data_IF_376967496163
#
_entry.id   IF_376967496163
#
_cell.length_a   1.000
_cell.length_b   1.000
_cell.length_c   1.000
_cell.angle_alpha   90.00
_cell.angle_beta   90.00
_cell.angle_gamma   90.00
#
_symmetry.space_group_name_H-M   'P 1'
#
loop_
_entity.id
_entity.type
_entity.pdbx_description
1 polymer ?
#
# COMPACT_ATOMS: atom_id res chain seq x y z
N UNK A 1 14.38 25.49 1.11
CA UNK A 1 15.71 25.66 1.02
C UNK A 1 15.76 24.70 -0.19
N UNK A 2 16.10 23.14 0.04
CA UNK A 2 17.19 22.41 -0.72
C UNK A 2 16.30 22.91 -2.42
N UNK A 3 15.59 23.31 -2.96
CA UNK A 3 15.13 23.83 -4.49
C UNK A 3 16.24 24.97 -4.49
N UNK A 4 16.10 26.03 -4.19
CA UNK A 4 17.13 27.17 -4.09
C UNK A 4 18.21 26.90 -3.75
N UNK A 5 19.01 26.17 -2.74
CA UNK A 5 20.23 25.90 -3.24
C UNK A 5 21.28 25.39 -4.28
N UNK A 6 19.94 23.98 -4.93
CA UNK A 6 20.33 23.90 -5.74
C UNK A 6 20.19 24.38 -7.67
N UNK A 7 19.29 25.65 -7.16
CA UNK A 7 18.97 26.46 -8.19
C UNK A 7 20.64 27.78 -8.35
N UNK A 8 20.82 28.20 -7.15
CA UNK A 8 21.88 29.09 -7.12
C UNK A 8 22.85 28.87 -6.72
N UNK A 9 23.09 27.33 -6.96
CA UNK A 9 24.44 26.63 -6.08
C UNK A 9 24.91 27.82 -4.72
N UNK A 10 24.42 28.60 -3.89
CA UNK A 10 24.99 29.22 -2.82
C UNK A 10 25.26 28.63 -1.80
N UNK A 11 25.99 27.99 -0.79
CA UNK A 11 25.79 27.04 0.01
C UNK A 11 26.36 28.10 1.10
N UNK A 12 27.07 28.67 1.11
CA UNK A 12 27.80 29.39 2.07
C UNK A 12 26.79 29.70 3.60
N UNK A 13 26.08 30.61 3.39
CA UNK A 13 24.94 30.47 4.23
C UNK A 13 24.11 29.79 5.32
N UNK A 14 24.00 28.42 4.46
CA UNK A 14 23.65 27.41 4.98
C UNK A 14 24.82 26.58 5.97
N UNK A 15 25.95 26.13 5.08
CA UNK A 15 27.45 26.01 5.87
C UNK A 15 28.10 26.24 7.03
N UNK A 16 27.58 27.73 7.36
CA UNK A 16 27.99 28.54 8.54
C UNK A 16 26.72 28.37 9.96
N UNK A 17 26.08 27.57 9.47
CA UNK A 17 25.06 26.98 10.33
C UNK A 17 26.04 25.90 11.13
N UNK A 18 25.98 26.00 12.56
CA UNK A 18 26.45 24.62 13.70
C UNK A 18 25.90 23.41 13.37
N UNK A 19 24.46 23.59 13.18
CA UNK A 19 23.15 22.35 12.95
C UNK A 19 21.94 23.37 12.33
N UNK A 20 21.42 22.37 10.98
CA UNK A 20 20.64 22.62 10.36
C UNK A 20 19.26 21.31 10.87
N UNK A 21 18.54 22.06 11.85
CA UNK A 21 17.69 20.76 12.10
C UNK A 21 16.67 20.85 11.52
N UNK A 22 16.01 19.50 11.31
CA UNK A 22 14.52 19.28 10.97
C UNK A 22 13.40 18.27 12.15
N UNK A 23 12.42 18.41 12.02
CA UNK A 23 11.39 17.58 12.78
C UNK A 23 9.93 18.00 12.60
N UNK A 24 9.10 17.22 12.95
CA UNK A 24 8.18 16.90 12.68
C UNK A 24 7.64 16.41 11.40
N UNK A 25 8.51 16.27 10.50
CA UNK A 25 8.27 14.97 9.45
C UNK A 25 9.59 14.51 8.52
N UNK A 26 9.52 13.72 8.00
CA UNK A 26 10.51 12.72 7.93
C UNK A 26 10.99 13.43 6.22
N UNK A 27 12.79 13.43 6.31
CA UNK A 27 13.10 14.18 4.72
C UNK A 27 13.93 12.88 4.64
N UNK A 28 13.45 12.67 3.55
CA UNK A 28 14.24 11.73 2.28
C UNK A 28 16.17 11.32 2.30
N UNK A 29 16.39 10.04 2.58
CA UNK A 29 17.83 10.22 2.89
C UNK A 29 18.56 10.91 1.90
N UNK A 30 18.03 10.40 0.74
CA UNK A 30 19.11 11.16 -0.68
C UNK A 30 19.12 12.63 -0.40
N UNK A 31 18.44 13.42 0.31
CA UNK A 31 18.09 14.83 0.11
C UNK A 31 18.86 15.02 1.41
N UNK A 32 18.88 14.19 2.46
CA UNK A 32 19.53 14.69 3.93
C UNK A 32 21.47 14.39 3.38
N UNK A 33 21.65 13.61 2.49
CA UNK A 33 22.79 13.07 2.32
C UNK A 33 23.29 13.98 1.48
N UNK A 34 22.36 14.45 0.36
CA UNK A 34 23.05 15.56 -0.25
C UNK A 34 23.56 16.36 0.45
N UNK A 35 22.64 16.82 1.41
CA UNK A 35 23.03 18.27 2.14
C UNK A 35 24.37 18.13 3.12
N UNK A 36 24.44 16.56 3.43
CA UNK A 36 26.05 16.15 3.95
C UNK A 36 27.03 16.28 3.18
N UNK A 37 27.16 15.94 1.87
CA UNK A 37 27.73 16.35 0.89
C UNK A 37 28.26 17.67 0.80
N UNK A 38 27.42 18.86 0.61
CA UNK A 38 27.87 20.11 0.51
C UNK A 38 27.78 20.52 2.24
N UNK A 39 28.75 19.92 3.18
CA UNK A 39 28.81 20.24 4.11
C UNK A 39 28.00 21.11 5.12
N UNK A 40 26.57 20.56 5.09
CA UNK A 40 25.20 21.31 5.54
C UNK A 40 24.84 20.33 6.49
N UNK A 41 25.37 21.14 8.18
CA UNK A 41 25.21 20.09 9.22
C UNK A 41 23.99 19.74 9.60
N UNK A 42 23.03 18.51 8.59
CA UNK A 42 21.68 18.59 9.01
C UNK A 42 21.55 18.04 10.41
N UNK A 43 20.84 17.61 11.30
CA UNK A 43 20.07 16.47 12.06
C UNK A 43 18.57 16.21 12.14
N UNK A 44 17.96 15.07 12.53
CA UNK A 44 17.11 15.12 13.08
C UNK A 44 16.60 14.88 14.15
N UNK A 45 15.59 15.59 14.39
CA UNK A 45 15.25 15.55 15.94
C UNK A 45 13.54 14.80 15.78
N UNK A 46 13.20 14.21 17.20
CA UNK A 46 11.94 13.37 17.23
C UNK A 46 11.18 14.26 18.54
N UNK A 47 9.37 14.56 18.41
CA UNK A 47 9.42 14.69 19.65
C UNK A 47 7.50 15.05 18.96
N UNK A 48 6.64 14.82 20.33
CA UNK A 48 5.50 15.15 19.81
C UNK A 48 4.67 16.27 20.88
N UNK A 49 3.75 16.69 21.00
CA UNK A 49 3.02 17.49 21.58
C UNK A 49 2.77 16.88 23.10
N UNK A 50 2.54 15.91 23.16
CA UNK A 50 2.47 15.00 24.02
C UNK A 50 3.25 15.06 25.04
N UNK A 51 4.48 14.39 24.36
CA UNK A 51 5.75 14.14 25.13
C UNK A 51 6.83 15.08 25.40
N UNK A 52 6.85 16.17 24.26
CA UNK A 52 8.03 16.89 24.38
C UNK A 52 9.08 16.75 22.74
N UNK A 53 10.44 17.47 22.71
CA UNK A 53 11.41 16.59 22.13
C UNK A 53 12.02 15.64 22.99
N UNK A 54 11.99 14.36 22.30
CA UNK A 54 12.62 13.45 22.89
C UNK A 54 13.91 12.50 22.51
N UNK A 55 13.88 12.58 21.27
CA UNK A 55 14.75 12.03 20.64
C UNK A 55 15.66 12.93 19.43
N UNK A 56 17.04 12.53 19.31
CA UNK A 56 18.09 13.46 18.87
C UNK A 56 18.98 12.36 17.94
N UNK A 57 18.91 13.05 16.94
CA UNK A 57 20.05 12.13 15.99
C UNK A 57 21.51 12.85 16.56
N UNK A 58 22.77 12.04 16.01
CA UNK A 58 23.72 12.47 17.09
C UNK A 58 24.66 13.67 16.47
N UNK A 59 24.54 14.61 17.43
CA UNK A 59 24.94 15.74 17.16
C UNK A 59 26.66 16.19 17.15
N UNK A 60 27.41 15.18 17.09
CA UNK A 60 28.61 15.33 16.82
C UNK A 60 29.24 15.65 15.14
N UNK A 61 29.14 16.60 15.07
CA UNK A 61 29.57 17.32 13.18
C UNK A 61 30.21 16.08 12.48
N UNK A 62 30.58 15.60 13.47
CA UNK A 62 31.68 14.51 12.40
C UNK A 62 30.86 12.97 12.23
N UNK A 63 29.50 12.80 12.90
CA UNK A 63 29.12 11.80 12.91
C UNK A 63 28.26 11.77 11.43
N UNK A 64 28.40 11.10 10.61
CA UNK A 64 27.52 10.55 9.84
C UNK A 64 26.19 10.16 9.56
N UNK A 65 26.09 10.10 10.86
CA UNK A 65 24.36 9.11 11.03
C UNK A 65 23.49 10.78 11.62
N UNK A 66 22.96 11.41 10.70
CA UNK A 66 22.39 12.47 10.86
C UNK A 66 20.59 12.12 10.80
N UNK A 67 20.61 11.07 10.63
CA UNK A 67 19.10 10.44 10.65
C UNK A 67 18.29 9.40 11.91
N UNK A 68 19.04 8.66 11.83
CA UNK A 68 18.61 7.90 12.87
C UNK A 68 18.79 8.39 14.65
N UNK A 69 17.57 8.40 14.81
CA UNK A 69 17.14 9.08 16.35
C UNK A 69 17.76 8.05 17.79
N UNK A 70 18.00 8.54 18.67
CA UNK A 70 18.25 8.13 20.08
C UNK A 70 17.41 8.69 21.43
N UNK A 71 17.03 8.09 21.73
CA UNK A 71 16.06 8.67 23.15
C UNK A 71 17.51 10.14 24.27
N UNK A 72 17.04 10.84 24.99
CA UNK A 72 18.04 11.49 25.15
C UNK A 72 17.27 11.60 26.52
N UNK A 73 16.71 10.81 27.08
CA UNK A 73 15.44 11.39 28.35
C UNK A 73 15.88 10.17 29.32
N UNK A 74 17.11 10.36 30.24
CA UNK A 74 16.98 8.58 31.19
C UNK A 74 16.82 8.74 32.99
N UNK A 75 16.24 7.98 33.28
CA UNK A 75 16.40 8.09 35.06
C UNK A 75 17.41 8.25 35.81
N UNK A 76 17.18 8.40 36.66
CA UNK A 76 18.68 8.26 37.55
C UNK A 76 19.08 6.84 37.50
N UNK A 77 18.50 6.25 37.08
CA UNK A 77 19.61 4.60 36.84
C UNK A 77 20.43 4.34 35.20
N UNK A 78 20.07 5.21 34.51
CA UNK A 78 20.33 5.03 33.11
C UNK A 78 19.55 4.77 32.58
N UNK A 79 18.10 4.11 33.20
CA UNK A 79 16.76 3.61 32.45
C UNK A 79 16.22 4.62 31.10
N UNK A 80 16.14 4.34 29.59
CA UNK A 80 15.28 4.89 29.28
C UNK A 80 13.87 5.78 29.93
N UNK A 81 13.38 7.09 29.62
CA UNK A 81 11.70 7.31 29.48
C UNK A 81 10.74 6.52 28.69
N UNK A 82 11.87 6.22 27.68
CA UNK A 82 11.70 6.04 25.98
C UNK A 82 11.35 4.25 25.25
N UNK A 83 10.69 3.83 25.81
CA UNK A 83 10.93 2.50 25.44
C UNK A 83 10.01 1.77 24.21
N UNK A 84 10.79 1.06 23.63
CA UNK A 84 10.67 0.24 22.25
C UNK A 84 10.14 -1.22 22.37
N UNK A 85 9.25 -1.12 22.28
CA UNK A 85 8.01 -2.79 22.18
C UNK A 85 8.10 -3.13 21.18
N UNK A 86 8.69 -4.54 21.44
CA UNK A 86 8.87 -5.24 19.63
C UNK A 86 7.08 -5.70 19.67
N UNK A 87 7.06 -6.03 18.24
CA UNK A 87 5.82 -5.73 17.35
C UNK A 87 5.84 -7.17 16.44
N UNK A 88 5.07 -7.62 16.19
CA UNK A 88 5.11 -9.10 15.38
C UNK A 88 5.59 -8.75 14.09
N UNK A 89 5.70 -7.57 13.42
CA UNK A 89 6.00 -7.42 12.01
C UNK A 89 7.95 -6.86 12.06
N UNK A 90 8.61 -7.39 13.35
CA UNK A 90 9.68 -6.83 13.24
C UNK A 90 10.20 -4.97 13.54
N UNK A 91 9.00 -4.19 13.60
CA UNK A 91 9.01 -2.87 14.26
C UNK A 91 9.23 -2.80 15.46
N UNK A 92 9.20 -1.94 16.11
CA UNK A 92 9.41 -1.37 17.26
C UNK A 92 8.29 -0.44 17.68
N UNK A 93 7.90 -0.56 18.66
CA UNK A 93 6.22 0.90 18.68
C UNK A 93 6.87 1.25 20.32
N UNK A 94 6.45 2.78 19.88
CA UNK A 94 7.00 3.70 20.80
C UNK A 94 6.29 4.29 22.36
N UNK A 95 6.72 3.68 23.32
CA UNK A 95 5.80 3.92 24.69
C UNK A 95 6.73 5.03 25.69
N UNK A 96 6.13 5.66 26.23
CA UNK A 96 6.74 6.50 27.07
C UNK A 96 6.03 6.20 28.36
N UNK A 97 6.76 5.99 29.44
CA UNK A 97 6.84 5.91 30.67
C UNK A 97 5.95 6.67 31.33
N UNK A 98 5.15 6.71 32.58
CA UNK A 98 3.86 7.46 33.15
C UNK A 98 4.83 8.16 34.11
N UNK A 99 6.08 8.40 34.88
CA UNK A 99 7.11 8.93 35.14
C UNK A 99 8.37 9.79 34.74
N UNK A 100 8.09 9.94 33.05
CA UNK A 100 8.62 10.41 32.00
C UNK A 100 8.65 12.34 32.34
N UNK A 101 9.59 12.98 32.95
CA UNK A 101 9.63 14.10 33.27
C UNK A 101 8.76 15.27 31.60
N UNK A 102 8.84 14.57 30.53
CA UNK A 102 8.59 15.21 28.95
C UNK A 102 6.91 14.84 29.10
N UNK A 103 6.46 14.25 29.84
CA UNK A 103 4.89 13.53 29.62
C UNK A 103 3.96 14.68 29.71
N UNK A 104 3.17 15.44 28.87
CA UNK A 104 2.05 16.37 28.92
C UNK A 104 1.17 15.91 29.94
N UNK A 105 0.52 17.04 30.39
CA UNK A 105 -0.72 16.75 31.41
C UNK A 105 -1.86 16.07 30.70
N UNK A 106 -2.57 15.06 31.29
CA UNK A 106 -3.76 14.45 30.73
C UNK A 106 -3.69 14.05 29.26
N UNK A 107 -2.17 13.26 28.98
CA UNK A 107 -2.23 12.51 28.09
C UNK A 107 -2.30 11.29 27.67
N UNK A 108 -2.12 10.38 29.10
CA UNK A 108 -2.15 9.71 29.27
C UNK A 108 -3.09 8.37 28.71
N UNK A 109 -2.81 7.42 27.48
CA UNK A 109 -3.59 6.84 26.98
C UNK A 109 -3.67 5.47 27.49
N UNK A 110 -2.67 4.76 28.39
CA UNK A 110 -2.33 3.46 29.51
C UNK A 110 -2.62 3.23 30.63
N UNK A 111 -2.96 2.09 30.83
CA UNK A 111 -3.43 1.19 32.48
C UNK A 111 -2.28 1.85 33.68
N UNK A 112 -1.09 1.85 33.14
CA UNK A 112 0.00 2.27 34.33
C UNK A 112 0.02 3.60 33.89
N UNK A 113 -0.45 4.97 33.50
CA UNK A 113 -0.63 6.03 33.12
C UNK A 113 0.64 6.64 32.07
N UNK A 114 1.16 5.65 31.25
CA UNK A 114 1.88 6.52 30.48
C UNK A 114 1.74 6.41 28.91
N UNK A 115 2.26 7.19 28.22
CA UNK A 115 1.51 7.22 27.08
C UNK A 115 2.06 6.47 25.55
N UNK A 116 1.38 5.46 24.80
CA UNK A 116 1.60 4.93 23.87
C UNK A 116 1.25 6.10 22.26
N UNK A 117 2.42 6.38 22.14
CA UNK A 117 2.23 7.25 20.76
C UNK A 117 2.08 6.69 19.37
N UNK A 118 1.71 5.80 19.07
CA UNK A 118 1.20 4.87 18.19
C UNK A 118 2.16 4.88 17.07
N UNK A 119 3.59 5.28 17.34
CA UNK A 119 4.81 5.64 16.46
C UNK A 119 5.39 4.44 16.14
N UNK A 120 5.96 3.77 15.42
CA UNK A 120 6.75 2.59 14.93
C UNK A 120 8.02 3.40 14.23
N UNK A 121 9.07 2.66 14.84
CA UNK A 121 10.38 2.27 14.32
C UNK A 121 11.28 0.95 14.18
N UNK A 122 12.26 1.27 13.44
CA UNK A 122 13.24 0.12 13.15
C UNK A 122 14.18 0.86 13.80
N UNK A 123 15.08 -0.46 14.47
CA UNK A 123 16.43 -0.06 15.04
C UNK A 123 17.59 -0.35 13.83
N UNK A 124 18.43 0.68 13.88
CA UNK A 124 19.06 0.70 13.01
C UNK A 124 20.19 -0.55 13.37
N UNK A 125 20.44 -1.38 12.44
CA UNK A 125 21.17 -2.53 12.20
C UNK A 125 22.85 -1.73 12.30
N UNK A 126 23.02 -0.39 11.32
CA UNK A 126 24.60 -0.22 11.99
C UNK A 126 24.72 0.63 12.90
N UNK A 127 23.96 1.17 13.82
CA UNK A 127 23.89 1.93 15.08
C UNK A 127 23.21 1.46 15.90
N UNK A 128 23.84 0.01 17.12
CA UNK A 128 22.63 -0.12 17.68
C UNK A 128 22.05 0.99 19.13
N UNK A 129 20.58 0.90 19.36
CA UNK A 129 20.40 2.21 20.36
C UNK A 129 19.94 2.81 19.36
N UNK A 130 20.04 3.26 17.97
CA UNK A 130 19.51 4.52 17.04
C UNK A 130 18.28 3.79 16.14
N UNK A 131 17.43 4.66 16.19
CA UNK A 131 15.80 4.22 15.64
C UNK A 131 15.53 4.82 14.37
N UNK A 132 15.35 4.64 13.74
CA UNK A 132 14.55 5.21 12.29
C UNK A 132 12.94 5.39 12.40
N UNK A 133 12.59 6.28 12.05
CA UNK A 133 11.21 6.83 12.43
C UNK A 133 10.49 5.94 10.78
N UNK A 134 9.27 5.18 11.31
CA UNK A 134 8.77 4.39 10.18
C UNK A 134 7.22 5.00 9.93
N UNK A 135 6.66 5.59 10.90
CA UNK A 135 5.56 6.08 10.47
C UNK A 135 4.37 5.51 12.16
N UNK A 136 2.96 5.69 11.81
CA UNK A 136 2.32 5.86 12.98
C UNK A 136 1.18 4.16 12.76
N UNK A 137 1.23 3.20 13.79
CA UNK A 137 0.30 2.17 13.27
C UNK A 137 -0.97 2.38 13.10
N UNK A 138 -1.68 3.76 13.39
CA UNK A 138 -2.76 4.08 13.00
C UNK A 138 -3.08 4.68 11.80
N UNK A 139 -1.91 4.94 11.37
CA UNK A 139 -1.86 5.44 9.47
C UNK A 139 -1.72 3.95 8.46
N UNK A 140 -1.08 3.16 9.46
CA UNK A 140 -1.41 1.79 8.44
C UNK A 140 -2.76 1.45 7.79
N UNK A 141 -2.43 1.28 6.33
CA UNK A 141 -4.24 1.01 5.44
C UNK A 141 -3.54 -0.68 5.57
N UNK A 142 -4.65 -1.16 6.15
CA UNK A 142 -5.07 -2.36 5.93
C UNK A 142 -6.05 -2.82 5.12
N UNK A 143 -5.71 -2.99 3.74
CA UNK A 143 -6.27 -3.59 2.32
C UNK A 143 -7.60 -4.87 2.80
N UNK A 144 -8.75 -5.16 1.83
CA UNK A 144 -9.16 -5.36 1.85
C UNK A 144 -8.70 -6.74 2.02
N UNK A 145 -7.83 -7.51 1.37
CA UNK A 145 -7.04 -8.65 1.47
C UNK A 145 -6.47 -9.15 2.49
N UNK A 146 -6.45 -8.37 3.46
CA UNK A 146 -5.71 -8.08 4.91
C UNK A 146 -3.84 -7.38 4.29
N UNK A 147 -3.64 -7.52 3.59
CA UNK A 147 -2.32 -6.53 3.23
C UNK A 147 -2.36 -5.19 3.55
N UNK A 148 -1.15 -4.53 4.10
CA UNK A 148 -1.04 -3.56 4.79
C UNK A 148 0.63 -2.92 4.29
N UNK A 149 -0.17 -1.90 3.68
CA UNK A 149 0.58 -0.38 3.10
C UNK A 149 0.67 0.84 4.44
N UNK A 150 2.47 1.23 4.34
CA UNK A 150 2.12 2.02 5.03
C UNK A 150 1.87 3.37 4.18
N UNK A 151 1.31 4.49 3.96
CA UNK A 151 0.95 5.38 3.41
C UNK A 151 2.15 6.83 3.02
N UNK A 152 2.92 5.99 4.82
CA UNK A 152 3.30 7.78 5.06
C UNK A 152 4.97 7.77 4.47
N UNK A 153 5.40 6.91 3.96
CA UNK A 153 6.70 6.94 2.70
C UNK A 153 6.19 7.48 1.15
N UNK A 154 5.23 6.68 0.77
CA UNK A 154 4.94 6.89 -0.39
C UNK A 154 4.60 8.23 -0.27
N UNK A 155 3.40 9.19 0.51
CA UNK A 155 2.96 10.28 0.49
C UNK A 155 3.99 11.55 0.57
N UNK A 156 5.19 11.21 1.49
CA UNK A 156 6.45 11.78 1.37
C UNK A 156 7.32 12.24 0.29
N UNK A 157 7.49 10.56 -0.70
CA UNK A 157 8.28 10.82 -1.62
C UNK A 157 7.28 11.19 -2.64
N UNK A 158 6.05 11.58 -3.33
CA UNK A 158 5.39 12.09 -4.28
C UNK A 158 5.57 13.27 -3.69
N UNK A 159 4.98 14.02 -2.47
CA UNK A 159 5.61 15.56 -1.57
C UNK A 159 7.15 16.07 -2.34
N UNK A 160 7.92 15.41 -2.93
CA UNK A 160 9.47 15.91 -3.23
C UNK A 160 9.20 16.39 -4.56
N UNK A 161 8.39 16.41 -5.75
CA UNK A 161 8.08 17.04 -6.78
C UNK A 161 7.69 18.60 -6.66
N UNK A 162 7.98 19.58 -7.05
CA UNK A 162 7.58 20.93 -7.14
C UNK A 162 6.32 20.81 -7.33
N UNK A 163 5.58 20.19 -8.01
CA UNK A 163 4.18 20.53 -8.57
C UNK A 163 3.17 19.99 -7.84
N UNK A 164 3.60 19.13 -6.49
CA UNK A 164 2.80 18.50 -5.62
C UNK A 164 2.85 18.86 -4.40
N UNK A 165 1.98 20.03 -3.87
CA UNK A 165 1.46 20.79 -2.57
C UNK A 165 1.32 19.29 -1.28
N UNK A 166 0.60 18.76 -2.12
CA UNK A 166 0.14 18.23 -0.44
C UNK A 166 -0.84 16.22 -1.51
N UNK A 167 -0.59 15.29 -0.80
CA UNK A 167 -1.54 14.02 -1.21
C UNK A 167 -1.84 13.15 -0.10
N UNK A 168 -2.81 12.73 -0.30
CA UNK A 168 -3.17 11.98 0.92
C UNK A 168 -3.18 10.28 -0.52
N UNK A 169 -2.55 9.32 0.60
CA UNK A 169 -2.43 7.97 -0.37
C UNK A 169 -3.63 7.17 0.57
N UNK A 170 -4.11 7.20 -0.02
CA UNK A 170 -5.48 5.78 0.47
C UNK A 170 -6.02 4.20 0.01
N UNK A 171 -6.78 3.49 0.60
CA UNK A 171 -6.97 2.05 0.56
C UNK A 171 -7.54 1.71 1.77
N UNK A 172 -7.98 2.11 2.68
CA UNK A 172 -7.60 1.18 4.05
C UNK A 172 -9.14 0.37 3.40
N UNK A 173 -9.61 -0.71 3.52
CA UNK A 173 -10.81 -1.83 3.20
C UNK A 173 -10.89 -1.71 2.23
N UNK A 174 -9.86 -1.28 1.12
CA UNK A 174 -9.80 -1.35 -0.41
C UNK A 174 -9.15 -2.35 -0.80
N UNK A 175 -9.92 -2.46 -2.02
CA UNK A 175 -8.41 -3.53 -3.22
C UNK A 175 -7.27 -3.40 -3.98
N UNK A 176 -6.65 -2.16 -3.48
CA UNK A 176 -5.91 -1.23 -3.56
C UNK A 176 -5.53 -0.01 -3.51
N UNK A 177 -4.45 0.53 -3.11
CA UNK A 177 -4.42 1.59 -3.07
C UNK A 177 -4.86 3.17 -4.14
N UNK A 178 -5.14 4.36 -3.62
CA UNK A 178 -5.16 5.59 -4.37
C UNK A 178 -4.67 6.47 -3.92
N UNK A 179 -4.61 7.69 -4.72
CA UNK A 179 -3.38 8.89 -4.22
C UNK A 179 -4.66 10.31 -4.77
N UNK A 180 -5.46 10.92 -4.14
CA UNK A 180 -5.15 12.33 -4.25
C UNK A 180 -4.28 12.98 -3.87
N UNK A 181 -3.90 14.19 -5.30
CA UNK A 181 -2.96 14.72 -5.47
C UNK A 181 -3.62 16.29 -5.29
N UNK A 182 -3.14 17.67 -4.38
CA UNK A 182 -3.11 18.74 -4.51
C UNK A 182 -2.02 19.40 -5.09
N UNK A 183 -2.36 20.39 -6.23
CA UNK A 183 -1.31 20.61 -7.05
C UNK A 183 -0.71 22.49 -6.14
N UNK A 184 0.55 22.33 -6.04
CA UNK A 184 1.09 23.82 -5.69
C UNK A 184 0.94 24.85 -6.84
N UNK A 185 0.22 25.43 -6.90
CA UNK A 185 -0.16 26.86 -7.68
C UNK A 185 0.72 27.79 -8.03
N UNK A 186 1.68 27.55 -7.23
CA UNK A 186 2.80 28.87 -7.61
C UNK A 186 3.94 28.38 -8.15
N UNK A 187 4.01 26.66 -8.43
CA UNK A 187 5.00 26.73 -9.27
C UNK A 187 4.08 25.79 -10.35
N UNK A 188 2.87 25.66 -10.31
CA UNK A 188 2.40 25.07 -11.54
C UNK A 188 1.61 26.20 -12.70
N UNK A 189 1.77 27.79 -11.91
CA UNK A 189 1.71 28.51 -12.99
C UNK A 189 2.67 28.68 -14.11
N UNK A 190 4.21 28.02 -13.97
CA UNK A 190 5.14 27.79 -14.75
C UNK A 190 5.34 26.71 -15.84
N UNK A 191 4.50 25.96 -15.83
CA UNK A 191 3.89 24.52 -16.73
C UNK A 191 2.74 24.70 -17.47
N UNK A 192 2.56 24.00 -18.58
CA UNK A 192 1.49 23.58 -19.08
C UNK A 192 0.39 22.29 -18.41
N UNK A 193 -0.54 22.38 -18.95
CA UNK A 193 -1.27 21.33 -18.15
C UNK A 193 -0.68 19.52 -18.57
N UNK A 194 -0.29 19.51 -19.54
CA UNK A 194 0.04 17.93 -19.75
C UNK A 194 1.44 17.79 -19.08
N UNK A 195 2.26 18.78 -19.03
CA UNK A 195 3.57 18.77 -18.14
C UNK A 195 3.16 18.48 -16.16
N UNK A 196 2.19 19.51 -16.00
CA UNK A 196 1.73 19.02 -14.69
C UNK A 196 1.29 17.91 -14.16
N UNK A 197 0.64 17.08 -15.53
CA UNK A 197 -0.06 15.84 -15.52
C UNK A 197 1.29 15.16 -15.19
N UNK A 198 2.15 15.36 -16.46
CA UNK A 198 3.46 14.16 -16.53
C UNK A 198 4.40 14.43 -15.21
N UNK A 199 4.37 15.55 -14.65
CA UNK A 199 5.46 15.43 -13.32
C UNK A 199 4.86 14.91 -12.15
N UNK A 200 3.65 15.04 -12.32
CA UNK A 200 2.63 14.09 -10.72
C UNK A 200 2.98 12.23 -11.31
N UNK A 201 2.95 12.08 -12.39
CA UNK A 201 2.65 10.35 -12.50
C UNK A 201 4.23 10.05 -12.86
N UNK A 202 5.71 11.23 -12.66
CA UNK A 202 6.56 10.65 -12.62
C UNK A 202 6.74 10.23 -11.07
N UNK A 203 6.67 11.07 -10.63
CA UNK A 203 6.44 11.48 -8.81
C UNK A 203 5.53 10.14 -8.13
N UNK A 204 4.55 9.69 -8.66
CA UNK A 204 3.72 8.20 -8.45
C UNK A 204 4.75 7.29 -9.43
N UNK A 205 5.35 7.78 -9.69
CA UNK A 205 6.10 6.05 -10.54
C UNK A 205 7.47 5.90 -9.89
N UNK A 206 7.83 6.96 -9.51
CA UNK A 206 9.51 7.20 -8.35
C UNK A 206 9.08 6.39 -7.00
N UNK A 207 7.76 6.56 -6.52
CA UNK A 207 6.92 6.41 -5.17
C UNK A 207 7.15 4.49 -5.40
N UNK A 208 6.26 4.47 -6.85
CA UNK A 208 6.08 2.51 -6.76
C UNK A 208 7.15 2.41 -7.33
N UNK A 209 8.28 2.46 -7.45
CA UNK A 209 9.70 1.79 -7.56
C UNK A 209 10.11 1.32 -6.20
N UNK A 210 9.70 2.15 -4.98
CA UNK A 210 10.21 2.20 -3.05
C UNK A 210 9.74 1.18 -2.89
N UNK A 211 8.29 1.17 -2.77
CA UNK A 211 6.96 0.36 -2.39
C UNK A 211 7.06 -0.67 -2.51
N UNK A 212 6.38 -1.46 -1.68
CA UNK A 212 6.08 -3.13 -1.85
C UNK A 212 5.28 -3.27 -2.74
N UNK A 213 5.39 -4.46 -3.78
CA UNK A 213 4.09 -4.42 -4.97
C UNK A 213 2.80 -4.29 -5.01
N UNK A 214 2.41 -4.72 -3.92
CA UNK A 214 0.97 -4.94 -2.99
C UNK A 214 0.70 -3.46 -2.81
N UNK A 215 1.10 -2.30 -2.43
CA UNK A 215 1.04 -0.99 -2.19
C UNK A 215 1.25 -0.35 -3.73
N UNK A 216 1.59 -0.72 -4.84
CA UNK A 216 1.73 -0.14 -5.86
C UNK A 216 0.38 1.16 -5.91
N UNK A 217 1.06 2.76 -6.69
CA UNK A 217 -0.54 3.39 -6.45
C UNK A 217 -0.58 3.05 -8.48
N UNK A 218 -1.83 2.68 -9.20
CA UNK A 218 -2.06 2.24 -10.43
C UNK A 218 -2.20 3.71 -11.12
N UNK A 219 -2.18 4.05 -11.97
CA UNK A 219 -2.37 5.15 -12.58
C UNK A 219 -3.57 5.88 -13.02
N UNK A 220 -4.86 4.75 -12.47
CA UNK A 220 -5.77 4.77 -13.00
C UNK A 220 -6.67 5.90 -11.15
N UNK A 221 -5.80 4.70 -10.29
CA UNK A 221 -6.05 4.95 -8.61
C UNK A 221 -5.60 6.64 -8.66
N UNK A 222 -4.39 7.63 -9.55
CA UNK A 222 -4.25 8.76 -9.15
C UNK A 222 -5.49 10.08 -9.74
N UNK A 223 -5.37 10.51 -8.70
CA UNK A 223 -6.39 11.79 -9.10
C UNK A 223 -5.96 12.71 -8.54
N UNK A 224 -5.66 14.03 -9.54
CA UNK A 224 -5.05 15.13 -9.45
C UNK A 224 -6.53 16.42 -8.92
N UNK A 225 -6.59 16.60 -8.04
CA UNK A 225 -7.61 17.22 -7.37
C UNK A 225 -7.51 18.97 -8.25
N UNK A 226 -9.30 19.40 -8.87
CA UNK A 226 -9.23 20.76 -9.27
C UNK A 226 -8.28 21.99 -8.77
N UNK A 227 -8.03 22.98 -9.10
CA UNK A 227 -7.10 23.94 -8.54
C UNK A 227 -7.80 24.71 -7.37
N UNK A 228 -9.10 24.34 -7.14
CA UNK A 228 -9.98 25.23 -5.78
C UNK A 228 -10.23 24.12 -4.75
N UNK A 229 -9.34 23.04 -4.92
CA UNK A 229 -9.73 22.06 -4.06
C UNK A 229 -8.24 21.83 -3.07
N UNK A 230 -8.45 21.32 -1.72
CA UNK A 230 -7.39 21.26 -1.02
C UNK A 230 -7.46 20.62 -0.26
N UNK A 231 -6.58 19.71 0.58
CA UNK A 231 -5.94 18.82 1.03
C UNK A 231 -6.17 19.43 2.89
N UNK A 232 -7.03 18.52 3.56
CA UNK A 232 -7.02 19.13 4.58
C UNK A 232 -5.63 18.48 5.46
N UNK A 233 -5.09 19.78 6.12
CA UNK A 233 -3.81 19.79 6.43
C UNK A 233 -3.38 20.31 8.18
N UNK A 234 -2.69 19.59 9.24
CA UNK A 234 -2.27 20.03 10.23
C UNK A 234 -1.49 21.42 10.20
N UNK A 235 -1.37 21.94 11.39
CA UNK A 235 -0.52 23.39 11.29
C UNK A 235 0.59 23.15 10.89
N UNK A 236 1.18 22.16 11.22
CA UNK A 236 2.29 21.61 10.56
C UNK A 236 2.52 21.15 8.71
N UNK A 237 1.73 20.76 8.37
CA UNK A 237 1.94 20.80 6.79
C UNK A 237 2.18 19.66 6.38
N UNK A 238 0.98 18.14 7.22
CA UNK A 238 0.93 16.89 6.87
C UNK A 238 -0.46 16.95 6.72
N UNK A 239 -0.53 16.16 5.83
CA UNK A 239 -2.22 15.72 5.78
C UNK A 239 -2.83 14.86 6.48
N UNK A 240 -4.46 15.53 6.90
CA UNK A 240 -4.87 14.64 8.19
C UNK A 240 -6.09 13.61 6.95
N UNK A 241 -5.71 12.27 6.71
CA UNK A 241 -5.71 11.03 5.46
C UNK A 241 -7.20 11.11 6.04
N UNK A 242 -7.58 10.72 7.67
CA UNK A 242 -9.16 10.48 7.69
C UNK A 242 -9.71 11.49 7.29
N UNK A 243 -9.55 12.69 7.76
CA UNK A 243 -10.47 13.88 7.25
C UNK A 243 -10.38 14.11 5.36
N UNK A 244 -9.42 14.12 4.98
CA UNK A 244 -9.41 13.94 3.53
C UNK A 244 -10.03 13.14 3.05
N UNK A 245 -10.39 11.53 3.68
CA UNK A 245 -11.24 10.70 2.74
C UNK A 245 -12.60 11.01 2.84
N UNK A 246 -13.11 11.25 4.34
CA UNK A 246 -14.41 11.80 4.28
C UNK A 246 -14.32 12.95 3.68
N UNK A 247 -13.56 14.09 3.34
CA UNK A 247 -14.18 15.00 2.67
C UNK A 247 -14.36 15.02 1.09
N UNK A 248 -13.84 13.84 0.79
CA UNK A 248 -13.79 13.71 -0.60
C UNK A 248 -14.40 12.26 -1.12
N UNK A 249 -15.44 11.63 -0.14
CA UNK A 249 -16.07 10.43 0.29
C UNK A 249 -16.58 10.10 -1.16
N UNK A 250 -17.17 10.97 -1.69
CA UNK A 250 -17.72 11.28 -3.47
C UNK A 250 -17.14 10.52 -4.63
N UNK A 251 -15.81 11.32 -4.31
CA UNK A 251 -15.29 11.10 -5.30
C UNK A 251 -14.16 9.72 -4.96
N UNK A 252 -13.92 9.36 -4.26
CA UNK A 252 -13.08 8.04 -4.01
C UNK A 252 -14.12 6.71 -4.05
N UNK A 253 -14.93 6.86 -3.46
CA UNK A 253 -16.09 5.80 -3.75
C UNK A 253 -16.40 5.85 -5.39
N UNK A 254 -16.61 7.20 -6.13
CA UNK A 254 -16.31 7.35 -7.41
C UNK A 254 -15.33 6.39 -8.34
N UNK A 255 -13.95 6.87 -7.52
CA UNK A 255 -12.78 6.01 -8.24
C UNK A 255 -13.00 4.58 -8.57
N UNK A 256 -12.50 4.47 -6.63
CA UNK A 256 -12.93 2.53 -6.66
C UNK A 256 -13.70 1.34 -7.36
N UNK A 257 -14.86 3.00 -7.84
CA UNK A 257 -16.45 2.17 -8.71
C UNK A 257 -15.57 2.08 -9.81
N UNK A 258 -15.58 2.76 -10.33
CA UNK A 258 -15.24 3.46 -11.95
C UNK A 258 -13.88 2.12 -12.25
N UNK A 259 -13.14 1.65 -11.16
CA UNK A 259 -12.21 0.72 -11.29
C UNK A 259 -12.78 -0.30 -11.47
N UNK A 260 -13.29 -0.62 -10.37
CA UNK A 260 -14.03 -2.47 -10.35
C UNK A 260 -15.14 -2.91 -11.57
N UNK A 261 -15.89 -1.52 -11.86
CA UNK A 261 -16.76 -1.79 -13.48
C UNK A 261 -16.04 -1.47 -14.48
N UNK A 262 -15.05 -0.27 -14.48
CA UNK A 262 -13.98 -0.32 -15.46
C UNK A 262 -14.68 0.24 -16.34
N UNK A 263 -14.32 0.98 -17.25
CA UNK A 263 -14.79 1.73 -18.65
C UNK A 263 -15.88 0.98 -19.61
N UNK A 264 -16.86 2.76 -19.66
CA UNK A 264 -17.57 2.46 -20.34
C UNK A 264 -17.32 1.82 -21.87
N UNK A 265 -17.67 0.69 -22.65
CA UNK A 265 -17.24 1.00 -23.98
C UNK A 265 -17.29 2.13 -24.38
N UNK A 266 -16.48 2.23 -25.27
CA UNK A 266 -16.13 3.75 -26.29
C UNK A 266 -16.68 3.18 -27.66
N UNK A 267 -17.55 3.61 -28.23
CA UNK A 267 -18.33 3.13 -29.41
C UNK A 267 -16.97 3.76 -30.79
N UNK A 268 -16.26 4.79 -30.56
CA UNK A 268 -15.48 5.40 -31.54
C UNK A 268 -14.19 4.26 -31.74
N UNK A 269 -14.29 3.81 -30.83
CA UNK A 269 -12.72 2.31 -31.23
C UNK A 269 -13.74 1.18 -31.29
N UNK A 270 -14.26 0.92 -32.50
CA UNK A 270 -14.89 -0.39 -32.17
C UNK A 270 -13.79 -1.26 -32.93
N UNK A 271 -13.68 -2.54 -32.13
CA UNK A 271 -12.64 -3.65 -32.51
C UNK A 271 -13.28 -4.36 -33.16
N UNK A 272 -15.03 -4.15 -33.62
CA UNK A 272 -15.77 -5.27 -34.13
C UNK A 272 -15.20 -6.17 -35.48
N UNK A 273 -14.51 -5.22 -36.25
CA UNK A 273 -14.23 -5.76 -37.29
C UNK A 273 -12.55 -6.18 -37.27
N UNK A 274 -11.94 -6.59 -36.20
CA UNK A 274 -10.59 -6.83 -35.90
C UNK A 274 -10.53 -8.46 -35.97
N UNK A 275 -9.23 -8.57 -37.16
CA UNK A 275 -8.94 -10.38 -37.12
C UNK A 275 -8.58 -10.88 -35.72
N UNK A 276 -8.56 -12.53 -35.99
CA UNK A 276 -8.00 -12.95 -34.69
C UNK A 276 -6.33 -12.45 -35.01
N UNK A 277 -5.55 -12.30 -35.83
CA UNK A 277 -4.30 -12.07 -35.05
C UNK A 277 -4.05 -10.22 -34.62
N UNK A 278 -5.27 -9.68 -35.26
CA UNK A 278 -5.23 -8.50 -34.67
C UNK A 278 -5.34 -8.33 -32.57
N UNK A 279 -6.80 -9.30 -32.41
CA UNK A 279 -7.24 -9.26 -31.31
C UNK A 279 -5.77 -9.80 -30.18
N UNK A 280 -5.16 -10.86 -31.08
CA UNK A 280 -3.98 -11.41 -30.01
C UNK A 280 -3.09 -10.87 -30.29
N UNK A 281 -2.61 -9.73 -30.63
CA UNK A 281 -1.19 -8.28 -30.73
C UNK A 281 -1.87 -7.83 -29.99
N UNK A 282 -3.02 -7.22 -29.66
CA UNK A 282 -3.64 -6.30 -28.92
C UNK A 282 -3.69 -6.54 -27.29
N UNK A 283 -4.08 -8.14 -27.30
CA UNK A 283 -3.41 -9.29 -25.61
C UNK A 283 -2.28 -9.11 -25.71
N UNK A 284 -1.24 -9.45 -26.09
CA UNK A 284 -0.15 -9.83 -26.22
C UNK A 284 0.55 -7.89 -25.59
N UNK A 285 0.08 -7.33 -26.20
CA UNK A 285 0.76 -5.86 -26.02
C UNK A 285 -0.42 -5.73 -24.47
N UNK A 286 -1.26 -5.58 -24.38
CA UNK A 286 -2.20 -5.02 -23.01
C UNK A 286 -0.96 -5.91 -21.82
N UNK A 287 -0.96 -6.97 -22.01
CA UNK A 287 -0.56 -8.40 -21.10
C UNK A 287 1.36 -7.67 -20.81
N UNK A 288 1.62 -7.53 -21.60
CA UNK A 288 2.77 -7.06 -21.41
C UNK A 288 3.02 -5.57 -20.90
N UNK A 289 2.11 -4.81 -21.57
CA UNK A 289 2.60 -3.20 -20.57
C UNK A 289 1.92 -3.34 -19.27
N UNK A 290 0.90 -4.16 -18.99
CA UNK A 290 0.21 -3.85 -17.53
C UNK A 290 1.46 -4.89 -16.45
N UNK A 291 2.09 -6.13 -17.34
CA UNK A 291 2.99 -6.81 -16.39
C UNK A 291 4.34 -6.26 -16.50
N UNK A 292 4.56 -4.76 -17.21
CA UNK A 292 5.75 -4.36 -17.55
C UNK A 292 6.92 -5.43 -18.02
N UNK A 293 6.52 -6.24 -19.04
CA UNK A 293 7.41 -7.14 -19.49
C UNK A 293 7.08 -7.49 -21.15
N UNK A 294 8.51 -7.47 -21.40
CA UNK A 294 8.81 -7.45 -23.26
C UNK A 294 7.50 -8.30 -23.55
N UNK A 295 7.07 -8.14 -24.72
CA UNK A 295 5.99 -9.02 -25.48
C UNK A 295 6.32 -10.28 -25.91
N UNK A 296 7.50 -11.06 -26.71
CA UNK A 296 7.99 -11.54 -26.57
C UNK A 296 8.05 -12.99 -25.47
N UNK A 297 7.95 -12.41 -23.92
CA UNK A 297 7.07 -13.11 -22.97
C UNK A 297 5.87 -14.24 -23.06
N UNK A 298 5.11 -13.42 -23.99
CA UNK A 298 4.11 -13.62 -24.64
C UNK A 298 3.91 -14.60 -25.33
N UNK A 299 5.16 -15.55 -26.29
CA UNK A 299 4.77 -15.70 -27.45
C UNK A 299 3.91 -17.01 -27.10
N UNK A 300 3.65 -17.80 -26.28
CA UNK A 300 3.15 -19.05 -25.91
C UNK A 300 1.69 -18.92 -25.24
N UNK A 301 0.93 -18.47 -26.63
CA UNK A 301 -0.68 -18.64 -26.37
C UNK A 301 -1.48 -19.06 -25.23
N UNK A 302 -1.18 -20.58 -25.34
CA UNK A 302 -1.90 -21.88 -24.49
C UNK A 302 -1.30 -21.38 -23.05
N UNK A 303 -0.38 -21.02 -22.52
CA UNK A 303 0.03 -20.62 -21.15
C UNK A 303 -1.33 -19.65 -20.06
N UNK A 304 -1.20 -19.90 -19.18
CA UNK A 304 -1.99 -19.18 -18.35
C UNK A 304 -1.35 -17.99 -18.07
N UNK A 305 -1.85 -16.64 -17.96
CA UNK A 305 -1.18 -15.44 -17.99
C UNK A 305 -0.73 -15.53 -16.48
N UNK A 306 -0.92 -16.13 -15.51
CA UNK A 306 -1.30 -16.42 -13.88
C UNK A 306 0.07 -17.02 -13.85
N UNK A 307 0.27 -17.99 -14.83
CA UNK A 307 1.37 -18.22 -14.44
C UNK A 307 3.04 -17.51 -14.61
N UNK A 308 2.57 -16.12 -15.47
CA UNK A 308 3.14 -15.12 -15.29
C UNK A 308 3.38 -14.25 -14.88
N UNK A 309 2.75 -14.20 -13.50
CA UNK A 309 2.33 -13.00 -12.45
C UNK A 309 1.57 -12.11 -12.89
N UNK A 310 0.16 -12.89 -13.62
CA UNK A 310 -1.15 -11.61 -13.50
C UNK A 310 -1.52 -12.25 -12.00
N UNK A 311 -1.78 -11.18 -11.11
CA UNK A 311 -2.41 -11.53 -10.23
C UNK A 311 -3.82 -10.69 -9.82
N UNK A 312 -4.73 -10.63 -8.97
CA UNK A 312 -6.02 -10.44 -8.35
C UNK A 312 -6.40 -8.70 -8.96
N UNK A 313 -5.23 -7.87 -9.06
CA UNK A 313 -4.81 -6.37 -9.13
C UNK A 313 -4.72 -6.17 -10.68
N UNK A 314 -3.62 -6.88 -11.14
CA UNK A 314 -3.26 -6.49 -12.71
C UNK A 314 -4.16 -7.02 -13.58
N UNK A 315 -5.13 -8.49 -13.16
CA UNK A 315 -6.27 -8.55 -13.35
C UNK A 315 -6.85 -7.78 -14.39
N UNK A 316 -7.76 -7.23 -12.87
CA UNK A 316 -8.04 -5.64 -13.26
C UNK A 316 -8.14 -4.93 -14.28
N UNK A 317 -6.91 -4.53 -14.16
CA UNK A 317 -6.30 -3.46 -15.04
C UNK A 317 -6.47 -3.99 -16.21
N UNK A 318 -5.94 -5.05 -16.67
CA UNK A 318 -5.81 -5.77 -17.99
C UNK A 318 -7.36 -6.08 -18.62
N UNK A 319 -8.63 -6.15 -17.46
CA UNK A 319 -9.70 -6.34 -17.89
C UNK A 319 -10.26 -5.15 -18.44
N UNK A 320 -9.37 -4.21 -18.13
CA UNK A 320 -10.32 -2.95 -18.00
C UNK A 320 -9.93 -2.16 -19.02
N UNK A 321 -8.84 -2.29 -19.66
CA UNK A 321 -8.28 -1.76 -20.80
C UNK A 321 -8.61 -2.85 -21.67
N UNK A 322 -8.87 -4.23 -21.74
CA UNK A 322 -9.66 -4.91 -22.91
C UNK A 322 -11.47 -4.41 -22.87
N UNK A 323 -11.84 -4.34 -21.80
CA UNK A 323 -13.47 -3.41 -21.51
C UNK A 323 -13.62 -2.02 -22.89
N UNK A 324 -12.44 -1.35 -22.42
CA UNK A 324 -12.30 0.03 -23.33
C UNK A 324 -12.78 -0.32 -25.01
N UNK A 325 -12.16 -1.62 -25.25
CA UNK A 325 -11.84 -1.71 -26.82
C UNK A 325 -12.87 -2.94 -27.33
N UNK A 326 -13.85 -3.54 -26.02
CA UNK A 326 -14.52 -4.98 -26.46
C UNK A 326 -15.78 -4.32 -25.57
N UNK A 327 -16.90 -4.36 -26.46
CA UNK A 327 -18.18 -4.82 -25.04
C UNK A 327 -18.26 -6.04 -24.18
N UNK A 328 -19.30 -5.51 -23.32
CA UNK A 328 -19.66 -6.84 -22.17
C UNK A 328 -18.26 -7.74 -21.73
N UNK A 329 -17.22 -7.24 -21.74
CA UNK A 329 -16.51 -8.53 -20.94
C UNK A 329 -16.40 -7.78 -19.37
N UNK A 330 -16.86 -9.55 -19.06
CA UNK A 330 -17.40 -9.58 -17.40
C UNK A 330 -16.25 -9.44 -16.50
N UNK A 331 -16.72 -9.31 -15.04
CA UNK A 331 -15.01 -8.95 -13.59
C UNK A 331 -14.48 -10.41 -13.60
N UNK A 332 -14.92 -11.55 -13.97
CA UNK A 332 -14.29 -12.63 -13.95
C UNK A 332 -13.97 -13.13 -15.12
N UNK A 333 -13.45 -12.37 -16.20
CA UNK A 333 -13.25 -12.69 -17.99
C UNK A 333 -11.77 -13.43 -17.95
N UNK A 334 -10.72 -12.60 -16.70
CA UNK A 334 -9.45 -13.17 -17.05
C UNK A 334 -9.84 -14.67 -16.29
N UNK A 335 -10.61 -15.19 -15.36
CA UNK A 335 -9.98 -16.25 -14.65
C UNK A 335 -10.78 -17.16 -15.05
N UNK A 336 -11.94 -17.07 -16.23
CA UNK A 336 -12.57 -17.91 -17.28
C UNK A 336 -11.50 -17.87 -18.49
N UNK A 337 -10.87 -17.30 -18.47
CA UNK A 337 -10.12 -16.56 -20.23
C UNK A 337 -8.59 -16.67 -19.66
N UNK A 338 -7.83 -17.59 -19.20
CA UNK A 338 -6.89 -17.17 -18.70
C UNK A 338 -5.21 -17.13 -19.54
N UNK A 339 -5.61 -17.78 -20.88
CA UNK A 339 -5.21 -18.15 -21.92
C UNK A 339 -5.19 -16.63 -22.82
N UNK A 340 -4.15 -15.92 -23.77
CA UNK A 340 -4.39 -15.17 -25.01
C UNK A 340 -5.32 -15.91 -26.37
N UNK A 341 -5.27 -17.32 -26.00
CA UNK A 341 -5.94 -17.93 -27.22
C UNK A 341 -7.71 -18.05 -26.80
N UNK A 342 -7.79 -18.34 -25.40
CA UNK A 342 -9.16 -18.33 -24.92
C UNK A 342 -9.79 -16.75 -24.73
N UNK A 343 -9.09 -15.86 -24.18
CA UNK A 343 -9.63 -14.54 -24.31
C UNK A 343 -9.94 -13.99 -25.84
N UNK A 344 -8.83 -14.51 -27.19
CA UNK A 344 -9.28 -13.84 -28.20
C UNK A 344 -10.67 -14.47 -28.30
N UNK A 345 -10.91 -15.94 -28.57
CA UNK A 345 -11.71 -17.12 -28.87
C UNK A 345 -13.27 -15.92 -28.30
N UNK A 346 -13.07 -15.76 -26.37
CA UNK A 346 -14.40 -15.25 -26.22
C UNK A 346 -14.72 -14.05 -26.31
N UNK A 347 -13.39 -12.98 -27.25
CA UNK A 347 -13.39 -11.83 -27.40
C UNK A 347 -14.39 -11.66 -29.06
N UNK A 348 -13.64 -12.61 -29.58
CA UNK A 348 -14.35 -12.53 -31.48
C UNK A 348 -15.89 -13.47 -31.30
N UNK A 349 -16.12 -14.34 -30.56
CA UNK A 349 -17.57 -14.86 -30.51
C UNK A 349 -18.28 -14.13 -30.59
N UNK A 350 -19.21 -13.71 -31.23
CA UNK A 350 -20.32 -13.20 -30.97
C UNK A 350 -21.88 -13.52 -30.22
N UNK A 351 -21.33 -14.59 -29.55
CA UNK A 351 -22.25 -15.67 -28.74
C UNK A 351 -23.04 -14.61 -27.85
N UNK A 352 -23.87 -14.15 -27.49
CA UNK A 352 -24.73 -14.39 -26.50
C UNK A 352 -24.81 -15.42 -25.94
N UNK A 353 -24.10 -16.27 -25.00
CA UNK A 353 -24.53 -16.83 -24.24
C UNK A 353 -25.30 -17.00 -23.38
N UNK A 354 -26.52 -17.42 -23.50
CA UNK A 354 -27.21 -17.48 -22.61
C UNK A 354 -26.92 -16.92 -20.99
N UNK A 355 -26.95 -15.84 -20.21
CA UNK A 355 -26.16 -15.95 -18.51
C UNK A 355 -26.69 -17.47 -18.28
N UNK A 356 -27.87 -17.92 -18.53
CA UNK A 356 -28.09 -19.33 -17.75
C UNK A 356 -27.19 -20.45 -17.94
N UNK A 357 -27.16 -20.71 -19.50
CA UNK A 357 -25.96 -21.55 -20.40
C UNK A 357 -24.93 -21.16 -19.81
N UNK A 358 -24.36 -20.51 -19.40
CA UNK A 358 -22.90 -19.88 -18.70
C UNK A 358 -22.84 -20.72 -17.94
N UNK A 359 -23.72 -20.02 -16.60
CA UNK A 359 -23.77 -20.66 -15.30
C UNK A 359 -24.02 -21.69 -14.90
N UNK A 360 -24.99 -22.61 -15.98
CA UNK A 360 -24.65 -24.11 -16.43
C UNK A 360 -23.58 -24.83 -16.33
N UNK A 361 -23.00 -24.51 -17.61
CA UNK A 361 -21.30 -24.70 -18.01
C UNK A 361 -20.27 -24.55 -16.79
N UNK A 362 -20.33 -23.53 -16.25
CA UNK A 362 -19.86 -23.09 -14.82
C UNK A 362 -19.97 -23.54 -13.69
N UNK A 363 -21.19 -24.29 -13.15
CA UNK A 363 -21.63 -25.28 -12.53
C UNK A 363 -20.88 -26.57 -12.71
N UNK A 364 -21.27 -27.16 -13.71
CA UNK A 364 -20.56 -28.31 -14.25
C UNK A 364 -18.79 -28.25 -14.10
N UNK A 365 -18.10 -27.17 -14.94
CA UNK A 365 -16.73 -27.24 -14.56
C UNK A 365 -16.32 -27.35 -13.30
N UNK A 366 -16.59 -26.51 -12.66
CA UNK A 366 -16.51 -26.25 -10.97
C UNK A 366 -16.86 -27.32 -9.85
N UNK A 367 -18.14 -28.53 -10.64
CA UNK A 367 -17.98 -29.69 -9.85
C UNK A 367 -17.00 -30.15 -10.51
N UNK A 368 -16.98 -30.71 -11.59
CA UNK A 368 -15.77 -31.58 -12.73
C UNK A 368 -14.23 -31.27 -11.58
N UNK A 369 -13.66 -30.22 -11.24
CA UNK A 369 -12.59 -29.31 -10.98
C UNK A 369 -12.48 -30.01 -9.37
N UNK A 370 -13.72 -29.37 -8.39
CA UNK A 370 -13.54 -30.26 -7.08
C UNK A 370 -13.92 -31.47 -7.09
N UNK A 371 -14.40 -32.49 -7.82
CA UNK A 371 -14.26 -34.08 -8.54
C UNK A 371 -12.79 -34.32 -8.38
N UNK A 372 -11.85 -33.45 -9.44
CA UNK A 372 -10.28 -33.64 -9.28
C UNK A 372 -10.04 -33.61 -8.35
N UNK A 373 -9.83 -32.76 -7.43
CA UNK A 373 -9.18 -32.06 -6.49
C UNK A 373 -9.72 -33.26 -5.57
N UNK A 374 -11.00 -33.60 -5.19
CA UNK A 374 -10.62 -34.66 -4.60
C UNK A 374 -10.42 -36.02 -4.55
N UNK A 375 -10.19 -36.70 -6.09
CA UNK A 375 -9.38 -37.97 -6.49
C UNK A 375 -8.09 -37.52 -6.04
N UNK A 376 -7.80 -36.50 -6.33
CA UNK A 376 -6.31 -36.22 -6.12
C UNK A 376 -5.86 -36.24 -4.84
N UNK A 377 -7.05 -35.53 -3.60
CA UNK A 377 -6.68 -35.36 -2.19
C UNK A 377 -6.77 -37.26 -1.65
N UNK A 378 -7.68 -37.48 -2.46
CA UNK A 378 -7.92 -39.07 -1.83
C UNK A 378 -6.25 -39.77 -2.14
N UNK A 379 -5.62 -39.61 -2.96
CA UNK A 379 -4.82 -40.61 -3.67
C UNK A 379 -3.45 -40.24 -3.17
N UNK A 380 -3.03 -38.44 -3.07
CA UNK A 380 -1.93 -38.19 -2.42
C UNK A 380 -2.02 -37.73 -0.98
N UNK A 381 -3.10 -38.08 -0.12
CA UNK A 381 -3.13 -37.88 1.12
C UNK A 381 -3.50 -38.89 1.62
N UNK A 382 -3.46 -40.17 2.06
CA UNK A 382 -3.21 -41.52 2.69
C UNK A 382 -4.52 -40.80 3.65
N UNK A 383 -5.98 -41.39 3.86
CA UNK A 383 -6.89 -40.63 5.16
C UNK A 383 -6.11 -41.06 5.95
N UNK A 384 -5.58 -40.09 7.26
CA UNK A 384 -5.05 -40.39 8.42
C UNK A 384 -6.43 -40.59 9.44
N UNK A 385 -6.01 -41.93 9.62
CA UNK A 385 -6.63 -42.54 10.76
C UNK A 385 -5.70 -42.22 11.71
N UNK A 386 -6.14 -40.91 12.33
CA UNK A 386 -5.74 -40.55 13.73
C UNK A 386 -6.05 -41.76 14.36
N UNK A 387 -5.35 -42.83 14.86
CA UNK A 387 -5.95 -43.26 16.14
C UNK A 387 -5.81 -42.63 17.83
N UNK A 388 -6.47 -41.40 17.68
CA UNK A 388 -6.71 -40.75 18.79
C UNK A 388 -7.99 -41.82 18.90
N UNK A 389 -7.68 -42.83 19.81
CA UNK A 389 -7.99 -43.55 20.93
C UNK A 389 -9.18 -42.46 21.40
N UNK A 390 -10.19 -42.81 21.17
CA UNK A 390 -11.50 -42.04 21.39
C UNK A 390 -11.93 -42.37 22.81
N UNK A 391 -10.87 -41.54 23.76
CA UNK A 391 -11.12 -40.81 24.95
C UNK A 391 -12.16 -39.61 24.31
N UNK A 392 -13.26 -39.92 25.10
CA UNK A 392 -14.16 -38.47 25.05
C UNK A 392 -13.34 -37.43 25.98
N UNK A 393 -12.64 -37.16 26.02
CA UNK A 393 -11.89 -36.07 26.63
C UNK A 393 -12.30 -34.66 26.32
N UNK A 394 -12.83 -33.92 26.88
CA UNK A 394 -13.04 -32.57 26.80
C UNK A 394 -12.08 -31.70 25.89
N UNK A 395 -12.74 -31.21 25.24
CA UNK A 395 -11.72 -30.07 24.41
C UNK A 395 -11.71 -29.34 24.62
N UNK A 396 -10.84 -27.90 25.09
CA UNK A 396 -10.57 -26.91 24.96
C UNK A 396 -10.10 -26.25 23.87
N UNK A 397 -10.38 -25.47 23.07
CA UNK A 397 -10.23 -24.81 21.82
C UNK A 397 -10.16 -23.40 21.53
N UNK A 398 -8.65 -22.66 21.51
CA UNK A 398 -8.52 -21.39 21.40
C UNK A 398 -8.80 -21.16 19.69
N UNK A 399 -9.46 -20.41 19.36
CA UNK A 399 -9.73 -20.33 18.00
C UNK A 399 -10.17 -18.71 17.96
N UNK A 400 -8.75 -18.42 17.07
CA UNK A 400 -8.78 -16.91 16.86
C UNK A 400 -9.05 -16.59 15.42
N UNK A 401 -9.36 -15.25 14.96
CA UNK A 401 -9.76 -15.20 13.53
C UNK A 401 -11.16 -15.42 13.08
N UNK A 402 -11.98 -16.25 14.72
CA UNK A 402 -13.72 -16.20 14.09
C UNK A 402 -14.52 -15.72 13.20
N UNK A 403 -13.97 -14.48 12.98
CA UNK A 403 -14.91 -13.64 12.13
C UNK A 403 -14.64 -13.67 10.93
N UNK A 404 -13.49 -13.92 10.07
CA UNK A 404 -13.24 -14.42 8.75
C UNK A 404 -14.13 -15.08 8.16
N UNK A 405 -14.36 -15.61 7.30
CA UNK A 405 -14.28 -16.68 6.00
C UNK A 405 -14.54 -17.75 6.73
N UNK A 406 -13.23 -18.66 6.60
CA UNK A 406 -13.31 -19.95 7.27
C UNK A 406 -13.54 -19.90 9.01
N UNK A 407 -13.07 -18.71 9.31
CA UNK A 407 -13.53 -19.43 10.54
C UNK A 407 -14.81 -19.19 11.58
N UNK A 408 -15.41 -18.36 10.53
CA UNK A 408 -16.80 -18.29 10.87
C UNK A 408 -17.57 -20.10 10.97
N UNK A 409 -17.01 -20.60 10.02
CA UNK A 409 -17.52 -21.86 9.33
C UNK A 409 -16.87 -23.19 10.62
N UNK A 410 -15.74 -22.38 11.13
CA UNK A 410 -14.67 -23.54 11.74
C UNK A 410 -15.69 -23.21 13.16
N UNK A 411 -16.22 -22.13 13.45
CA UNK A 411 -16.98 -21.89 15.02
C UNK A 411 -18.08 -22.47 14.93
N UNK A 412 -18.85 -22.45 13.59
CA UNK A 412 -20.25 -23.00 13.36
C UNK A 412 -19.88 -24.45 13.71
N UNK A 413 -19.01 -25.23 13.72
CA UNK A 413 -18.83 -26.76 13.38
C UNK A 413 -18.23 -26.90 15.27
N UNK A 414 -17.63 -26.14 15.60
CA UNK A 414 -17.15 -26.62 16.77
C UNK A 414 -18.30 -26.25 18.16
N UNK A 415 -18.88 -25.41 17.71
CA UNK A 415 -20.05 -25.05 18.55
C UNK A 415 -21.16 -26.57 18.20
N UNK A 416 -21.22 -27.61 17.62
CA UNK A 416 -21.92 -28.33 17.12
C UNK A 416 -21.21 -29.79 17.90
N UNK A 417 -20.14 -29.57 17.80
CA UNK A 417 -19.26 -30.66 18.46
C UNK A 417 -19.14 -30.65 20.13
N UNK A 418 -19.97 -31.81 20.64
CA UNK A 418 -20.52 -31.58 22.21
C UNK A 418 -18.90 -32.43 22.67
N UNK A 419 -18.05 -32.19 22.41
CA UNK A 419 -16.67 -32.28 22.94
C UNK A 419 -15.96 -31.64 23.27
N UNK A 420 -16.66 -29.69 22.70
CA UNK A 420 -15.96 -28.86 22.75
C UNK A 420 -16.37 -28.05 24.12
N UNK A 421 -16.13 -27.94 25.21
CA UNK A 421 -16.36 -26.90 26.03
C UNK A 421 -16.26 -25.09 26.08
N UNK A 422 -17.06 -24.68 26.01
CA UNK A 422 -16.84 -23.46 25.72
C UNK A 422 -16.00 -22.21 26.90
#
# INVERSE_FOLDING_TARGET
MVPHLKETNEFSAAQNLKFAIFAGASLKRETGDWLQKHNINIRNVYGTTEMSVGMFANFDPRCKNWYSLRPIWNDRSGQSYFIFEDTDEGYKHLYIRSDSPTLALNVSNREDGGFNSNDLFLEDSEHPGYFNYVGRRDDILVMENGEKTNPVPMENTIRQSTIVKQVAVLGHARQCTAALIEIDMDYAMSYGPEEIISLVYEAVEDTNKECPSHSTILPQMVKILPFDKTLPSTDKGTVIRKKAEAMYAGLVEKMYKDFLEGPVYNSSSDSSSWSAKQTESFLVKSIADVLHMPEFAFNDHERSVFDLGLNSLTAIQLRNVIAKQFKNVPQNFLFQNSTISSMRQALLSDSQIDAAELVEMRYQQAQELAKSYLERANKDFSVTKNDYEAEKKEKVVLLTGATGSLGSFMLRDLLKDATVKK
#
